data_IF_792916269541
#
_entry.id   IF_792916269541
#
_cell.length_a   1.000
_cell.length_b   1.000
_cell.length_c   1.000
_cell.angle_alpha   90.00
_cell.angle_beta   90.00
_cell.angle_gamma   90.00
#
_symmetry.space_group_name_H-M   'P 1'
#
loop_
_entity.id
_entity.type
_entity.pdbx_description
1 polymer ?
#
# COMPACT_ATOMS: atom_id res chain seq x y z
N UNK A 1 1.11 38.80 11.62
CA UNK A 1 1.21 37.33 12.54
C UNK A 1 -0.75 37.04 11.71
N UNK A 2 -1.07 36.19 11.02
CA UNK A 2 -1.89 35.43 10.96
C UNK A 2 -3.04 35.05 12.00
N UNK A 3 -3.68 35.48 12.80
CA UNK A 3 -4.54 35.19 13.75
C UNK A 3 -5.67 34.39 12.94
N UNK A 4 -6.05 33.05 13.56
CA UNK A 4 -6.83 31.75 13.24
C UNK A 4 -7.95 31.68 14.99
N UNK A 5 -8.97 31.23 14.10
CA UNK A 5 -9.55 30.51 15.17
C UNK A 5 -10.03 29.23 15.29
N UNK A 6 -9.42 28.74 14.27
CA UNK A 6 -9.22 27.04 13.89
C UNK A 6 -8.10 26.94 12.56
N UNK A 7 -7.02 26.21 12.69
CA UNK A 7 -6.10 25.53 12.04
C UNK A 7 -6.75 24.14 11.48
N UNK A 8 -6.30 24.01 10.52
CA UNK A 8 -6.84 22.45 9.64
C UNK A 8 -5.30 22.11 9.47
N UNK A 9 -4.84 20.65 10.12
CA UNK A 9 -3.38 20.35 9.72
C UNK A 9 -4.19 19.18 8.22
N UNK A 10 -3.83 19.60 6.78
CA UNK A 10 -4.00 18.75 5.81
C UNK A 10 -3.00 17.37 5.79
N UNK A 11 -2.74 16.45 6.81
CA UNK A 11 -1.31 15.81 6.65
C UNK A 11 -1.20 14.46 5.56
N UNK A 12 -0.41 14.58 5.28
CA UNK A 12 -0.23 13.22 4.19
C UNK A 12 -0.37 11.99 4.30
N UNK A 13 -0.01 10.51 4.07
CA UNK A 13 -0.19 9.49 4.66
C UNK A 13 0.82 8.61 4.87
N UNK A 14 0.62 7.68 6.28
CA UNK A 14 1.88 7.15 5.87
C UNK A 14 1.03 5.72 6.37
N UNK A 15 2.14 4.43 6.13
CA UNK A 15 1.35 3.37 6.27
C UNK A 15 1.54 2.43 7.30
N UNK A 16 0.46 1.81 8.19
CA UNK A 16 0.39 1.33 9.60
C UNK A 16 1.43 0.33 9.85
N UNK A 17 2.21 -0.19 8.71
CA UNK A 17 3.05 -1.56 8.95
C UNK A 17 4.33 -0.39 8.38
N UNK A 18 4.99 0.72 8.80
CA UNK A 18 6.36 1.19 8.99
C UNK A 18 7.08 0.54 10.02
N UNK A 19 6.95 0.18 11.32
CA UNK A 19 7.57 -0.49 12.00
C UNK A 19 7.03 -1.98 12.68
N UNK A 20 6.39 -2.60 11.83
CA UNK A 20 5.88 -3.69 11.44
C UNK A 20 6.59 -4.37 10.54
N UNK A 21 7.74 -5.47 11.12
CA UNK A 21 8.49 -6.37 10.55
C UNK A 21 7.65 -8.14 10.35
N UNK A 22 6.48 -7.90 9.80
CA UNK A 22 5.91 -9.05 9.77
C UNK A 22 6.28 -9.72 8.06
N UNK A 23 6.44 -11.11 8.70
CA UNK A 23 7.34 -12.34 7.93
C UNK A 23 7.07 -12.22 6.36
N UNK A 24 5.85 -11.63 6.14
CA UNK A 24 5.53 -11.54 4.76
C UNK A 24 5.60 -9.85 4.02
N UNK A 25 5.83 -9.19 5.07
CA UNK A 25 6.09 -7.50 4.44
C UNK A 25 7.30 -7.22 4.41
N UNK A 26 8.13 -8.01 3.85
CA UNK A 26 9.44 -7.65 4.24
C UNK A 26 10.85 -6.70 3.17
N UNK A 27 9.32 -6.46 1.99
CA UNK A 27 9.96 -5.17 1.21
C UNK A 27 8.99 -4.19 1.11
N UNK A 28 9.76 -3.07 1.39
CA UNK A 28 9.41 -1.62 1.60
C UNK A 28 9.86 -0.82 0.60
N UNK A 29 9.43 0.82 0.50
CA UNK A 29 10.26 1.37 0.12
C UNK A 29 10.56 2.08 1.23
N UNK A 30 11.34 3.57 0.83
CA UNK A 30 12.19 4.75 2.00
C UNK A 30 10.94 4.88 3.18
N UNK A 31 9.58 5.04 1.95
CA UNK A 31 8.45 6.00 3.29
C UNK A 31 8.07 4.65 3.78
N UNK A 32 8.18 3.63 3.89
CA UNK A 32 7.46 2.51 4.62
C UNK A 32 6.28 1.84 3.64
N UNK A 33 6.19 1.96 2.68
CA UNK A 33 4.93 1.38 1.98
C UNK A 33 5.67 -0.03 1.23
N UNK A 34 4.79 -0.87 1.18
CA UNK A 34 5.21 -2.21 1.04
C UNK A 34 5.12 -2.08 -0.40
N UNK A 35 5.80 -3.20 -1.05
CA UNK A 35 6.13 -3.55 -2.61
C UNK A 35 5.49 -5.01 -2.86
N UNK A 36 5.85 -4.81 -3.66
CA UNK A 36 5.66 -6.52 -4.54
C UNK A 36 6.34 -7.71 -3.92
N UNK A 37 6.20 -8.73 -3.80
CA UNK A 37 7.23 -9.94 -3.90
C UNK A 37 6.56 -11.37 -4.37
N UNK A 38 7.27 -10.97 -5.94
CA UNK A 38 6.75 -12.03 -6.33
C UNK A 38 7.20 -13.58 -6.71
N UNK A 39 8.51 -13.46 -5.74
CA UNK A 39 9.45 -14.85 -5.77
C UNK A 39 8.60 -15.53 -4.25
N UNK A 40 8.60 -14.67 -3.26
CA UNK A 40 7.36 -15.11 -2.12
C UNK A 40 5.71 -15.33 -2.67
N UNK A 41 5.88 -14.72 -3.60
CA UNK A 41 3.95 -14.79 -3.93
C UNK A 41 2.97 -13.62 -3.57
N UNK A 42 3.68 -12.90 -3.22
CA UNK A 42 3.11 -11.78 -2.45
C UNK A 42 2.26 -10.47 -3.42
N UNK A 43 1.23 -9.82 -3.18
CA UNK A 43 1.14 -8.85 -4.06
C UNK A 43 0.01 -8.06 -3.04
N UNK A 44 0.59 -6.67 -3.61
CA UNK A 44 -0.03 -5.47 -2.37
C UNK A 44 -0.92 -4.86 -2.94
N UNK A 45 -2.14 -4.05 -2.21
CA UNK A 45 -3.29 -3.53 -2.78
C UNK A 45 -3.54 -2.01 -2.11
N UNK A 46 -3.96 -1.14 -2.94
CA UNK A 46 -3.92 0.19 -2.11
C UNK A 46 -3.09 0.82 -1.02
N UNK A 47 -3.42 1.45 -0.61
CA UNK A 47 -2.97 2.71 0.47
C UNK A 47 -1.20 2.19 0.83
N UNK A 48 -1.56 0.46 1.25
CA UNK A 48 -0.43 -0.13 1.59
C UNK A 48 0.85 0.00 0.50
N UNK A 49 0.22 0.03 -0.77
CA UNK A 49 1.71 0.26 -1.92
C UNK A 49 1.95 1.46 -1.78
N UNK A 50 1.22 2.21 -1.65
CA UNK A 50 1.54 4.13 -1.93
C UNK A 50 0.25 4.68 -1.51
N UNK A 51 0.38 6.49 -1.25
CA UNK A 51 -0.93 6.61 -0.66
C UNK A 51 -1.45 7.28 -2.33
N UNK A 52 -2.84 7.07 -2.36
CA UNK A 52 -3.57 6.99 -2.97
C UNK A 52 -5.28 7.30 -3.02
N UNK A 53 -6.01 7.88 -3.61
CA UNK A 53 -7.85 8.17 -3.47
C UNK A 53 -8.15 6.87 -3.64
N UNK A 54 -9.45 6.73 -2.75
CA UNK A 54 -10.49 5.15 -3.19
C UNK A 54 -10.52 4.99 -3.90
N UNK A 55 -10.80 5.90 -5.26
CA UNK A 55 -11.04 5.06 -6.63
C UNK A 55 -9.63 4.59 -7.36
N UNK A 56 -8.29 5.20 -6.94
CA UNK A 56 -7.79 4.52 -7.14
C UNK A 56 -6.98 3.07 -6.52
N UNK A 57 -7.75 2.90 -5.23
CA UNK A 57 -7.03 2.24 -4.02
C UNK A 57 -8.20 0.62 -5.21
N UNK A 58 -9.59 0.91 -5.28
CA UNK A 58 -9.88 -0.29 -5.67
C UNK A 58 -9.60 -0.40 -7.17
N UNK A 59 -9.64 0.17 -7.91
CA UNK A 59 -8.48 -0.37 -9.42
C UNK A 59 -7.49 -1.19 -9.08
N UNK A 60 -6.39 -0.46 -8.22
CA UNK A 60 -4.67 -1.21 -8.01
C UNK A 60 -5.55 -2.63 -6.95
N UNK A 61 -6.60 -2.48 -6.41
CA UNK A 61 -6.57 -4.05 -5.80
C UNK A 61 -7.56 -5.10 -6.46
N UNK A 62 -8.12 -4.14 -7.65
CA UNK A 62 -9.14 -5.07 -8.90
C UNK A 62 -7.50 -6.02 -9.75
N UNK A 63 -6.36 -5.24 -10.19
CA UNK A 63 -5.23 -5.42 -10.55
C UNK A 63 -4.41 -5.91 -9.86
N UNK A 64 -4.28 -6.43 -8.77
CA UNK A 64 -3.80 -7.11 -7.65
C UNK A 64 -4.32 -7.92 -7.57
N UNK A 65 -5.35 -8.15 -6.97
CA UNK A 65 -6.20 -10.09 -7.19
C UNK A 65 -6.22 -10.39 -8.32
N UNK A 66 -6.24 -9.82 -9.42
CA UNK A 66 -6.04 -10.10 -11.39
C UNK A 66 -4.83 -11.00 -11.20
N UNK A 67 -4.05 -10.30 -11.16
CA UNK A 67 -1.86 -10.41 -10.49
C UNK A 67 -2.03 -12.02 -10.00
N UNK A 68 -2.71 -11.71 -8.35
CA UNK A 68 -2.12 -12.96 -7.89
C UNK A 68 -2.99 -14.48 -8.09
N UNK A 69 -4.41 -14.18 -8.74
CA UNK A 69 -5.19 -15.44 -9.12
C UNK A 69 -4.13 -16.24 -10.70
N UNK A 70 -3.50 -15.19 -11.65
CA UNK A 70 -3.05 -15.66 -12.33
C UNK A 70 -1.62 -16.54 -12.05
N UNK A 71 -1.14 -15.78 -10.99
CA UNK A 71 0.18 -16.43 -10.59
C UNK A 71 0.18 -17.57 -9.94
N UNK A 72 -1.09 -17.91 -8.68
CA UNK A 72 -1.91 -19.18 -8.45
C UNK A 72 -1.76 -20.38 -9.50
N UNK A 73 -2.66 -19.71 -10.69
CA UNK A 73 -2.75 -20.62 -11.76
C UNK A 73 -1.75 -21.11 -12.50
N UNK A 74 -0.82 -20.25 -12.49
CA UNK A 74 0.21 -20.85 -13.29
C UNK A 74 1.47 -21.39 -12.32
N UNK A 75 1.45 -21.80 -11.25
CA UNK A 75 1.97 -22.12 -9.72
C UNK A 75 1.39 -24.19 -9.97
N UNK A 76 0.41 -23.98 -10.15
CA UNK A 76 -0.55 -25.41 -10.09
C UNK A 76 -0.33 -25.88 -11.63
#
# INVERSE_FOLDING_TARGET
QAEADLVVLATGMVPNVVEDDMALLTRKDDDGFVLDDTDAGITVAGVARRPEDVASSVRDATGAAARAVMAAVRRA
#
